data_IF_000431182969
#
_entry.id   IF_000431182969
#
_cell.length_a   1.000
_cell.length_b   1.000
_cell.length_c   1.000
_cell.angle_alpha   90.00
_cell.angle_beta   90.00
_cell.angle_gamma   90.00
#
_symmetry.space_group_name_H-M   'P 1'
#
loop_
_entity.id
_entity.type
_entity.pdbx_description
1 polymer ?
#
# COMPACT_ATOMS: atom_id res chain seq x y z
N UNK A 1 12.71 13.71 -8.14
CA UNK A 1 12.30 12.73 -9.69
C UNK A 1 10.71 13.10 -9.56
N UNK A 2 9.57 12.68 -10.88
CA UNK A 2 8.71 13.54 -10.83
C UNK A 2 7.75 12.29 -9.96
N UNK A 3 7.18 12.86 -9.05
CA UNK A 3 6.15 11.72 -8.09
C UNK A 3 5.00 11.99 -8.68
N UNK A 4 3.93 11.02 -8.56
CA UNK A 4 2.53 10.94 -8.98
C UNK A 4 1.62 11.30 -7.33
N UNK A 5 0.99 12.15 -7.61
CA UNK A 5 0.00 12.75 -6.70
C UNK A 5 -1.23 12.16 -6.56
N UNK A 6 -1.52 12.05 -5.11
CA UNK A 6 -3.20 11.44 -5.09
C UNK A 6 -3.84 11.76 -3.73
N UNK A 7 -5.00 11.98 -3.69
CA UNK A 7 -5.63 12.49 -2.31
C UNK A 7 -6.59 11.06 -2.03
N UNK A 8 -5.82 10.55 -0.56
CA UNK A 8 -6.63 9.56 -0.06
C UNK A 8 -7.61 9.88 1.03
N UNK A 9 -8.52 9.26 0.88
CA UNK A 9 -9.67 9.76 1.61
C UNK A 9 -10.72 8.26 2.72
N UNK A 10 -10.55 8.07 3.83
CA UNK A 10 -10.46 7.41 4.91
C UNK A 10 -11.87 7.51 5.24
N UNK A 11 -13.03 6.88 4.96
CA UNK A 11 -13.98 6.85 6.57
C UNK A 11 -14.20 5.82 6.62
N UNK A 12 -14.33 5.72 8.33
CA UNK A 12 -14.82 4.92 9.40
C UNK A 12 -15.97 4.58 9.00
N UNK A 13 -16.66 2.99 8.96
CA UNK A 13 -18.21 2.17 8.74
C UNK A 13 -18.37 2.11 9.69
N UNK A 14 -17.86 1.22 10.24
CA UNK A 14 -18.33 0.35 12.03
C UNK A 14 -17.45 0.16 12.57
N UNK A 15 -17.39 -0.28 13.81
CA UNK A 15 -16.29 -0.02 15.05
C UNK A 15 -15.93 -1.72 14.98
N UNK A 16 -15.43 -2.12 15.71
CA UNK A 16 -15.22 -3.83 15.49
C UNK A 16 -15.86 -4.90 16.13
N UNK A 17 -16.79 -4.28 16.48
CA UNK A 17 -18.50 -5.21 16.98
C UNK A 17 -19.17 -4.46 15.95
N UNK A 18 -18.83 -4.24 14.61
CA UNK A 18 -20.13 -3.81 13.54
C UNK A 18 -21.34 -2.84 13.82
N UNK A 19 -20.86 -1.58 14.94
CA UNK A 19 -21.61 -1.09 14.87
C UNK A 19 -21.58 0.10 14.18
N UNK A 20 -22.94 0.74 13.95
CA UNK A 20 -21.62 2.32 12.83
C UNK A 20 -20.81 2.97 13.25
N UNK A 21 -20.04 3.57 12.27
CA UNK A 21 -19.56 4.93 12.82
C UNK A 21 -20.18 5.72 13.63
N UNK A 22 -19.25 6.54 14.37
CA UNK A 22 -19.61 7.72 15.33
C UNK A 22 -18.50 8.69 14.57
N UNK A 23 -17.98 8.61 14.69
CA UNK A 23 -17.15 9.55 13.44
C UNK A 23 -18.24 10.36 12.46
N UNK A 24 -18.01 11.88 12.56
CA UNK A 24 -18.40 12.74 11.90
C UNK A 24 -18.14 13.18 10.37
N UNK A 25 -16.37 13.24 10.68
CA UNK A 25 -15.31 13.39 10.17
C UNK A 25 -14.96 12.64 8.80
N UNK A 26 -14.36 12.29 7.62
CA UNK A 26 -14.01 11.97 6.61
C UNK A 26 -12.32 12.31 6.61
N UNK A 27 -11.20 11.47 7.07
CA UNK A 27 -10.03 11.56 7.03
C UNK A 27 -9.70 11.66 6.07
N UNK A 28 -9.12 12.56 5.16
CA UNK A 28 -8.40 12.92 3.92
C UNK A 28 -7.26 13.66 3.84
N UNK A 29 -6.27 13.07 3.28
CA UNK A 29 -4.64 13.66 2.62
C UNK A 29 -4.45 13.45 1.81
N UNK A 30 -3.33 14.61 1.00
CA UNK A 30 -2.41 14.46 -0.17
C UNK A 30 -1.04 13.44 -0.11
N UNK A 31 -0.66 12.90 -0.59
CA UNK A 31 0.38 11.73 -0.66
C UNK A 31 1.05 11.78 -2.10
N UNK A 32 1.99 11.37 -2.06
CA UNK A 32 3.55 11.58 -3.13
C UNK A 32 3.36 9.58 -3.62
N UNK A 33 3.83 9.33 -4.29
CA UNK A 33 4.29 8.38 -4.80
C UNK A 33 5.44 8.13 -5.94
N UNK A 34 6.44 7.61 -5.60
CA UNK A 34 7.49 6.93 -7.34
C UNK A 34 6.71 6.33 -7.95
N UNK A 35 5.60 5.14 -8.04
CA UNK A 35 5.25 4.63 -8.35
C UNK A 35 3.59 5.10 -8.87
N UNK A 36 3.02 4.68 -9.86
CA UNK A 36 2.00 4.62 -10.35
C UNK A 36 0.77 3.54 -9.78
N UNK A 37 0.42 4.02 -8.50
CA UNK A 37 -0.55 3.04 -7.45
C UNK A 37 -1.79 2.01 -8.26
N UNK A 38 -2.20 2.65 -9.25
CA UNK A 38 -2.93 1.62 -10.20
C UNK A 38 -2.26 0.89 -10.98
N UNK A 39 -1.22 1.21 -11.11
CA UNK A 39 -0.37 -0.01 -12.31
C UNK A 39 -0.13 -0.86 -11.40
N UNK A 40 0.31 -0.48 -10.16
CA UNK A 40 0.54 -1.26 -8.85
C UNK A 40 -0.82 -2.23 -8.51
N UNK A 41 -1.77 -2.05 -8.06
CA UNK A 41 -3.12 -2.95 -8.21
C UNK A 41 -3.32 -3.73 -9.23
N UNK A 42 -3.23 -3.06 -10.74
CA UNK A 42 -3.29 -3.89 -11.91
C UNK A 42 -2.57 -5.14 -11.45
N UNK A 43 -1.26 -4.81 -11.83
CA UNK A 43 0.09 -5.93 -11.44
C UNK A 43 -0.56 -7.00 -10.24
N UNK A 44 -0.35 -6.42 -9.77
CA UNK A 44 -1.29 -7.46 -7.94
C UNK A 44 -2.46 -7.87 -8.43
N UNK A 45 -3.66 -7.41 -9.26
CA UNK A 45 -4.97 -8.42 -9.14
C UNK A 45 -4.43 -9.36 -9.97
N UNK A 46 -3.57 -8.62 -11.30
CA UNK A 46 -3.39 -10.04 -12.45
C UNK A 46 -2.62 -11.35 -11.95
N UNK A 47 -2.22 -10.86 -10.66
CA UNK A 47 -1.22 -12.64 -10.51
C UNK A 47 -2.18 -13.36 -9.50
N UNK A 48 -3.55 -12.94 -9.51
CA UNK A 48 -4.49 -14.11 -8.39
C UNK A 48 -4.18 -14.51 -7.00
N UNK A 49 -2.98 -13.78 -6.23
CA UNK A 49 -2.95 -14.16 -5.31
C UNK A 49 -3.00 -13.78 -4.02
N UNK A 50 -3.98 -12.92 -4.13
CA UNK A 50 -5.63 -12.21 -2.98
C UNK A 50 -6.59 -11.66 -4.20
N UNK A 51 -7.71 -12.27 -3.17
CA UNK A 51 -8.78 -11.64 -3.81
C UNK A 51 -8.47 -9.66 -4.12
N UNK A 52 -10.06 -9.55 -4.48
CA UNK A 52 -10.71 -8.20 -4.98
C UNK A 52 -9.99 -6.54 -3.82
N UNK A 53 -10.59 -7.25 -2.60
CA UNK A 53 -10.92 -6.59 -1.94
C UNK A 53 -9.59 -5.57 -1.47
N UNK A 54 -8.74 -7.47 -0.82
CA UNK A 54 -7.72 -7.42 -0.32
C UNK A 54 -6.26 -6.81 -1.23
N UNK A 55 -6.50 -7.39 -2.19
CA UNK A 55 -5.45 -6.38 -3.48
C UNK A 55 -5.51 -4.92 -3.59
N UNK A 56 -6.64 -4.49 -3.63
CA UNK A 56 -7.10 -2.79 -3.50
C UNK A 56 -6.19 -2.37 -1.42
N UNK A 57 -6.53 -2.99 -0.63
CA UNK A 57 -5.79 -2.86 0.85
C UNK A 57 -4.49 -3.11 0.36
N UNK A 58 -3.88 -4.23 -0.15
CA UNK A 58 -2.23 -4.34 0.22
C UNK A 58 -1.51 -3.54 -0.81
N UNK A 59 -2.20 -3.32 -2.07
CA UNK A 59 -1.06 -2.65 -3.22
C UNK A 59 -1.36 -0.84 -2.71
N UNK A 60 -2.45 -0.40 -2.05
CA UNK A 60 -2.67 1.20 -1.66
C UNK A 60 -2.03 0.77 -0.32
N UNK A 61 -1.70 0.34 0.87
CA UNK A 61 -0.88 0.22 1.86
C UNK A 61 0.58 0.17 1.89
N UNK A 62 0.84 -0.67 0.84
CA UNK A 62 2.48 -0.90 0.68
C UNK A 62 2.56 0.06 0.41
N UNK A 63 2.38 0.63 -0.89
CA UNK A 63 2.99 2.24 -1.39
C UNK A 63 2.88 3.27 -0.63
N UNK A 64 1.72 3.39 -0.22
CA UNK A 64 1.62 4.36 1.14
C UNK A 64 2.47 4.45 2.50
N UNK A 65 3.06 3.15 2.86
CA UNK A 65 3.79 2.74 3.66
C UNK A 65 5.66 3.14 3.25
N UNK A 66 5.23 2.43 2.11
CA UNK A 66 6.88 2.32 1.54
C UNK A 66 7.51 3.65 1.20
N UNK A 67 6.65 4.57 0.53
CA UNK A 67 7.38 5.76 0.49
C UNK A 67 7.26 6.89 1.47
N UNK A 68 6.49 6.83 2.58
CA UNK A 68 6.63 7.69 3.95
C UNK A 68 8.17 7.04 4.26
N UNK A 69 8.41 5.29 4.57
CA UNK A 69 9.63 5.04 4.39
C UNK A 69 10.99 5.66 4.08
N UNK A 70 10.83 5.51 2.64
CA UNK A 70 11.48 6.16 2.04
C UNK A 70 12.01 7.61 2.18
N UNK A 71 11.06 8.71 2.22
CA UNK A 71 11.27 9.72 2.82
C UNK A 71 11.68 10.01 4.16
N UNK A 72 11.48 8.93 4.87
CA UNK A 72 12.17 9.27 6.33
C UNK A 72 13.03 7.86 6.62
N UNK A 73 14.03 7.86 5.52
CA UNK A 73 14.35 6.54 5.78
C UNK A 73 15.92 6.91 6.45
N UNK A 74 15.89 7.86 6.78
CA UNK A 74 17.37 7.86 8.43
C UNK A 74 16.52 8.04 9.82
N UNK A 75 14.91 8.02 10.28
CA UNK A 75 14.80 7.66 11.38
C UNK A 75 15.24 5.92 11.43
N UNK A 76 15.45 5.73 13.15
CA UNK A 76 16.40 4.46 13.46
C UNK A 76 15.56 3.27 12.85
N UNK A 77 13.96 3.43 13.52
CA UNK A 77 13.07 2.35 12.72
C UNK A 77 13.08 2.20 11.22
N UNK A 78 13.25 3.20 10.58
CA UNK A 78 13.04 2.64 9.31
C UNK A 78 14.63 2.08 8.80
N UNK A 79 15.92 2.83 9.34
CA UNK A 79 16.80 2.29 8.70
C UNK A 79 17.14 1.29 9.20
N UNK A 80 16.41 0.43 10.66
CA UNK A 80 16.92 -0.66 10.65
C UNK A 80 15.96 -2.08 9.65
N UNK A 81 14.55 -1.09 9.84
CA UNK A 81 13.40 -2.16 9.21
C UNK A 81 13.98 -1.89 7.51
N UNK A 82 14.42 -1.10 6.72
CA UNK A 82 14.92 -1.14 5.15
C UNK A 82 15.39 -2.58 4.93
N UNK A 83 16.30 -3.16 5.20
CA UNK A 83 16.99 -4.58 4.58
C UNK A 83 15.63 -5.26 4.48
N UNK A 84 15.06 -5.82 5.69
CA UNK A 84 14.02 -6.46 5.62
C UNK A 84 12.92 -5.97 4.80
N UNK A 85 12.39 -4.89 4.36
CA UNK A 85 11.41 -4.62 3.59
C UNK A 85 11.98 -5.05 2.10
N UNK A 86 13.46 -4.66 1.85
CA UNK A 86 13.79 -4.70 0.62
C UNK A 86 13.86 -6.41 0.08
N UNK A 87 13.92 -7.21 1.45
CA UNK A 87 13.80 -8.65 0.97
C UNK A 87 12.67 -9.21 0.66
N UNK A 88 11.93 -8.72 1.53
CA UNK A 88 10.42 -9.17 1.13
C UNK A 88 9.42 -8.44 0.01
N UNK A 89 10.11 -6.99 -0.71
CA UNK A 89 9.67 -6.75 -1.81
C UNK A 89 10.82 -7.27 -3.19
N UNK A 90 11.78 -8.02 -2.82
CA UNK A 90 12.41 -9.44 -3.92
C UNK A 90 11.05 -10.51 -4.13
N UNK A 91 10.51 -10.52 -2.78
CA UNK A 91 9.92 -12.11 -2.85
C UNK A 91 8.69 -11.91 -3.24
N UNK A 92 8.18 -10.56 -2.91
CA UNK A 92 6.71 -10.26 -3.57
C UNK A 92 6.57 -9.87 -5.36
N UNK A 93 8.22 -9.49 -5.58
CA UNK A 93 7.98 -9.49 -7.45
C UNK A 93 8.13 -10.48 -7.78
N UNK A 94 9.01 -11.65 -7.23
CA UNK A 94 9.13 -13.20 -7.82
C UNK A 94 7.58 -13.91 -7.39
N UNK A 95 7.04 -13.88 -6.59
CA UNK A 95 5.66 -14.62 -6.60
C UNK A 95 4.59 -14.22 -7.38
N UNK A 96 4.55 -12.54 -7.24
CA UNK A 96 3.70 -12.00 -8.96
C UNK A 96 3.93 -12.38 -9.89
N UNK A 97 5.42 -12.58 -10.33
CA UNK A 97 5.73 -12.83 -11.76
C UNK A 97 5.48 -14.32 -11.70
N UNK A 98 5.65 -15.41 -11.00
CA UNK A 98 4.97 -16.65 -11.00
C UNK A 98 3.79 -16.91 -11.19
N UNK A 99 3.08 -16.55 -10.72
CA UNK A 99 1.59 -16.63 -10.46
C UNK A 99 1.05 -15.68 -11.76
N UNK A 100 1.41 -14.67 -12.29
CA UNK A 100 0.86 -14.14 -13.66
C UNK A 100 1.25 -15.33 -14.81
N UNK A 101 2.37 -15.94 -14.51
CA UNK A 101 2.75 -16.73 -15.78
C UNK A 101 1.83 -17.89 -15.97
N UNK A 102 1.17 -18.04 -14.84
CA UNK A 102 0.65 -19.94 -14.69
C UNK A 102 -0.75 -19.98 -15.21
#
# INVERSE_FOLDING_TARGET
>A
MKQHTYEVTLKHIADAQGNPSTYADTLSFNTYNHDDIFKVLQVIQNSQMLDDEAAKSFAVGLKLFSEVMLEHKNLPLFKDFMPHFGQFMKALKQTVKTQSQS
#
